data_IF_466649682986
#
_entry.id   IF_466649682986
#
_cell.length_a   1.000
_cell.length_b   1.000
_cell.length_c   1.000
_cell.angle_alpha   90.00
_cell.angle_beta   90.00
_cell.angle_gamma   90.00
#
_symmetry.space_group_name_H-M   'P 1'
#
loop_
_entity.id
_entity.type
_entity.pdbx_description
1 polymer ?
#
# COMPACT_ATOMS: atom_id res chain seq x y z
N UNK A 1 56.68 41.19 -7.16
CA UNK A 1 56.60 39.69 -7.38
C UNK A 1 55.26 38.94 -6.77
N UNK A 2 54.27 39.96 -7.20
CA UNK A 2 52.42 38.87 -6.91
C UNK A 2 52.38 37.77 -7.12
N UNK A 3 52.19 36.88 -6.00
CA UNK A 3 51.73 35.57 -6.88
C UNK A 3 49.85 35.66 -6.59
N UNK A 4 49.31 35.50 -7.61
CA UNK A 4 48.01 35.70 -8.32
C UNK A 4 47.88 33.88 -7.55
N UNK A 5 46.66 33.86 -6.06
CA UNK A 5 46.13 32.56 -6.55
C UNK A 5 44.71 32.44 -7.54
N UNK A 6 44.49 31.44 -7.92
CA UNK A 6 43.46 31.45 -9.22
C UNK A 6 42.08 31.42 -7.90
N UNK A 7 41.23 31.76 -8.46
CA UNK A 7 40.01 32.10 -7.83
C UNK A 7 39.07 30.17 -8.02
N UNK A 8 39.05 29.75 -6.98
CA UNK A 8 38.05 28.14 -6.84
C UNK A 8 36.81 28.82 -7.43
N UNK A 9 36.85 27.37 -8.48
CA UNK A 9 35.55 27.12 -9.08
C UNK A 9 34.40 26.92 -7.91
N UNK A 10 33.55 27.61 -7.39
CA UNK A 10 32.55 26.94 -6.49
C UNK A 10 31.49 27.18 -7.47
N UNK A 11 30.98 26.95 -8.12
CA UNK A 11 29.90 26.91 -8.81
C UNK A 11 29.30 26.24 -9.62
N UNK A 12 28.22 25.29 -9.27
CA UNK A 12 27.36 24.44 -10.21
C UNK A 12 26.86 22.62 -9.93
N UNK A 13 27.55 22.64 -8.60
CA UNK A 13 27.66 21.04 -8.48
C UNK A 13 26.16 20.87 -7.52
N UNK A 14 25.47 21.87 -7.07
CA UNK A 14 24.48 21.47 -6.44
C UNK A 14 23.13 21.48 -6.54
N UNK A 15 23.32 22.33 -7.92
CA UNK A 15 21.75 22.33 -8.53
C UNK A 15 21.50 21.04 -9.70
N UNK A 16 22.16 20.11 -10.16
CA UNK A 16 21.64 19.18 -10.25
C UNK A 16 21.66 17.45 -9.69
N UNK A 17 21.92 17.45 -8.98
CA UNK A 17 21.22 15.86 -8.21
C UNK A 17 20.11 15.83 -7.94
N UNK A 18 19.75 14.44 -8.54
CA UNK A 18 18.18 14.67 -8.23
C UNK A 18 17.85 14.10 -7.07
N UNK A 19 17.29 14.85 -6.09
CA UNK A 19 17.00 14.60 -4.53
C UNK A 19 16.12 13.44 -4.88
N UNK A 20 17.03 12.39 -4.25
CA UNK A 20 16.82 11.37 -3.76
C UNK A 20 15.50 10.91 -3.27
N UNK A 21 14.13 10.92 -3.52
CA UNK A 21 12.99 11.00 -3.09
C UNK A 21 13.06 10.35 -1.47
N UNK A 22 12.38 11.03 -0.65
CA UNK A 22 12.55 10.80 0.65
C UNK A 22 11.91 10.22 1.60
N UNK A 23 12.52 9.29 2.21
CA UNK A 23 12.11 8.32 2.87
C UNK A 23 11.12 8.60 4.15
N UNK A 24 10.28 8.55 4.35
CA UNK A 24 9.67 9.74 5.49
C UNK A 24 9.84 8.49 6.70
N UNK A 25 10.06 7.44 6.56
CA UNK A 25 10.06 6.12 8.28
C UNK A 25 8.58 6.41 9.05
N UNK A 26 7.69 6.67 8.23
CA UNK A 26 6.37 7.03 8.83
C UNK A 26 6.26 5.42 9.77
N UNK A 27 5.49 6.00 11.13
CA UNK A 27 5.88 5.42 12.37
C UNK A 27 4.41 5.57 12.92
N UNK A 28 3.41 5.12 12.92
CA UNK A 28 1.84 4.45 13.55
C UNK A 28 1.96 4.69 15.11
N UNK A 29 1.63 5.95 15.76
CA UNK A 29 1.42 5.95 17.25
C UNK A 29 -0.14 5.85 17.64
N UNK A 30 -0.42 4.70 18.60
CA UNK A 30 -1.55 4.65 18.74
C UNK A 30 -2.42 6.06 19.40
N UNK A 31 -3.31 6.80 19.84
CA UNK A 31 -3.40 7.89 20.69
C UNK A 31 -4.87 7.93 20.94
N UNK A 32 -5.80 6.93 20.45
CA UNK A 32 -7.39 6.01 21.11
C UNK A 32 -7.52 4.65 20.58
N UNK A 33 -8.73 4.12 20.61
CA UNK A 33 -9.29 3.26 20.13
C UNK A 33 -9.38 3.06 18.47
N UNK A 34 -8.24 2.63 17.57
CA UNK A 34 -8.58 2.31 16.68
C UNK A 34 -8.04 3.75 15.36
N UNK A 35 -7.49 4.79 17.07
CA UNK A 35 -6.78 6.37 16.32
C UNK A 35 -5.82 6.48 16.18
N UNK A 36 -5.05 6.44 15.16
CA UNK A 36 -3.82 6.27 14.77
C UNK A 36 -3.32 7.78 14.41
N UNK A 37 -1.78 8.32 14.92
CA UNK A 37 -1.32 9.46 14.27
C UNK A 37 0.06 9.16 13.31
N UNK A 38 0.12 9.63 12.66
CA UNK A 38 1.59 9.81 11.81
C UNK A 38 2.05 11.20 11.88
N UNK A 39 3.10 11.29 13.04
CA UNK A 39 3.78 12.46 13.52
C UNK A 39 4.92 12.91 12.69
N UNK A 40 4.20 14.63 11.92
CA UNK A 40 5.24 14.94 11.32
C UNK A 40 6.55 16.04 12.04
N UNK A 41 7.79 16.28 11.40
CA UNK A 41 9.00 17.48 11.90
C UNK A 41 8.37 18.19 12.79
N UNK A 42 8.83 18.53 13.87
CA UNK A 42 8.45 19.98 14.29
C UNK A 42 9.56 20.90 13.41
N UNK A 43 9.47 21.28 12.43
CA UNK A 43 10.15 22.09 11.82
C UNK A 43 9.45 22.95 10.61
N UNK A 44 9.97 23.91 9.75
CA UNK A 44 9.56 25.03 8.74
C UNK A 44 9.49 24.17 7.84
N UNK A 45 8.24 24.13 6.48
CA UNK A 45 8.16 23.23 5.13
C UNK A 45 9.66 23.77 4.52
N UNK A 46 9.94 22.67 3.97
CA UNK A 46 11.55 22.51 3.02
C UNK A 46 11.33 21.39 2.05
N UNK A 47 11.93 21.73 0.48
CA UNK A 47 12.00 20.55 0.23
C UNK A 47 12.91 19.61 0.49
N UNK A 48 14.00 19.96 1.13
CA UNK A 48 14.89 18.83 1.99
C UNK A 48 13.94 18.19 2.84
N UNK A 49 12.96 18.48 4.20
CA UNK A 49 12.57 17.52 4.88
C UNK A 49 11.34 16.73 3.82
N UNK A 50 10.94 16.98 2.76
CA UNK A 50 10.21 16.17 2.15
C UNK A 50 8.46 16.62 2.24
N UNK A 51 8.80 17.91 2.53
CA UNK A 51 7.47 19.08 3.52
C UNK A 51 6.90 18.23 4.63
N UNK A 52 7.43 17.04 5.12
CA UNK A 52 6.79 16.53 6.25
C UNK A 52 6.77 16.81 7.61
N UNK A 53 5.89 18.01 7.78
CA UNK A 53 5.87 18.33 9.04
C UNK A 53 4.20 19.04 9.33
N UNK A 54 3.33 18.16 8.48
CA UNK A 54 2.19 18.37 9.62
C UNK A 54 1.75 16.56 9.64
N UNK A 55 0.75 17.00 10.70
CA UNK A 55 0.59 15.48 11.39
C UNK A 55 -0.30 15.18 10.52
N UNK A 56 -0.11 13.57 10.03
CA UNK A 56 -1.47 13.33 9.34
C UNK A 56 -2.07 12.02 10.98
N UNK A 57 -3.47 11.13 10.08
CA UNK A 57 -3.92 10.58 11.49
C UNK A 57 -4.49 9.12 10.03
N UNK A 58 -4.94 7.97 10.60
CA UNK A 58 -6.23 7.58 10.65
C UNK A 58 -6.74 6.76 11.23
N UNK A 59 -8.33 6.52 11.06
CA UNK A 59 -9.03 5.78 12.26
C UNK A 59 -9.17 4.16 11.21
N UNK A 60 -8.99 3.13 12.46
CA UNK A 60 -8.90 1.64 12.44
C UNK A 60 -10.67 1.65 12.89
N UNK A 61 -11.48 1.53 11.61
CA UNK A 61 -13.27 1.17 12.08
C UNK A 61 -13.32 -0.23 11.99
N UNK A 62 -12.24 -1.08 12.62
CA UNK A 62 -12.88 -2.54 11.93
C UNK A 62 -13.45 -3.12 10.71
N UNK A 63 -14.49 -2.11 9.99
CA UNK A 63 -14.65 -2.09 8.96
C UNK A 63 -13.46 -1.77 7.72
N UNK A 64 -12.83 -1.17 8.13
CA UNK A 64 -11.61 -0.35 6.94
C UNK A 64 -10.94 0.78 7.75
N UNK A 65 -10.61 1.44 6.61
CA UNK A 65 -9.63 2.76 7.66
C UNK A 65 -9.73 4.16 6.60
N UNK A 66 -10.89 4.99 7.67
CA UNK A 66 -10.55 6.00 7.24
C UNK A 66 -9.05 6.86 7.62
N UNK A 67 -8.51 7.50 6.30
CA UNK A 67 -7.25 8.17 6.40
C UNK A 67 -7.78 9.48 6.56
N UNK A 68 -6.92 10.26 7.68
CA UNK A 68 -7.28 11.89 7.56
C UNK A 68 -5.75 12.01 6.94
N UNK A 69 -5.91 12.97 5.77
CA UNK A 69 -4.85 13.73 4.85
C UNK A 69 -3.75 12.59 4.65
N UNK A 70 -3.46 12.78 3.37
CA UNK A 70 -2.52 11.95 2.47
C UNK A 70 -1.19 12.26 2.38
N UNK A 71 -0.39 12.96 3.27
CA UNK A 71 1.04 14.04 3.48
C UNK A 71 0.58 14.75 2.23
N UNK A 72 2.15 14.57 2.30
CA UNK A 72 2.85 16.02 1.06
C UNK A 72 3.28 15.56 -0.50
N UNK A 73 2.75 14.29 -0.71
CA UNK A 73 3.39 13.57 -1.91
C UNK A 73 2.55 12.25 -1.71
N UNK A 74 3.08 11.63 -3.58
CA UNK A 74 2.51 10.25 -3.86
C UNK A 74 3.59 9.63 -3.01
N UNK A 75 5.10 9.37 -3.24
CA UNK A 75 5.66 8.74 -2.07
C UNK A 75 4.93 8.75 -0.65
N UNK A 76 4.83 9.63 -0.38
CA UNK A 76 4.13 9.57 1.28
C UNK A 76 3.11 9.10 1.35
N UNK A 77 1.77 8.91 0.70
CA UNK A 77 0.92 8.23 0.48
C UNK A 77 0.93 6.24 0.13
N UNK A 78 2.61 6.36 -0.45
CA UNK A 78 2.73 5.05 -0.85
C UNK A 78 3.05 4.44 0.51
N UNK A 79 3.86 5.05 1.46
CA UNK A 79 4.23 4.49 2.40
C UNK A 79 3.40 4.52 3.74
N UNK A 80 2.39 5.61 3.58
CA UNK A 80 1.35 5.56 4.58
C UNK A 80 0.80 4.58 4.63
N UNK A 81 -0.03 4.27 3.47
CA UNK A 81 -0.54 2.67 3.00
C UNK A 81 0.58 1.45 3.47
N UNK A 82 1.58 1.14 3.20
CA UNK A 82 2.30 0.45 4.07
C UNK A 82 2.15 0.10 5.76
N UNK A 83 2.36 2.24 6.04
CA UNK A 83 2.38 2.04 7.49
C UNK A 83 1.12 1.79 8.33
N UNK A 84 -0.15 2.33 7.22
CA UNK A 84 -1.23 1.47 7.94
C UNK A 84 -1.21 0.18 8.14
N UNK A 85 -1.35 -0.50 6.67
CA UNK A 85 -0.75 -2.38 7.09
C UNK A 85 -0.28 -2.83 7.87
N UNK A 86 0.50 -1.77 8.28
CA UNK A 86 1.61 -2.60 9.80
C UNK A 86 0.70 -2.52 10.76
N UNK A 87 0.42 -2.17 11.07
CA UNK A 87 -1.05 -1.90 12.72
C UNK A 87 -2.47 -1.74 12.33
N UNK A 88 -2.72 -2.09 11.20
CA UNK A 88 -4.86 -2.43 10.77
C UNK A 88 -4.32 -4.25 10.29
N UNK A 89 -5.77 -4.40 10.61
CA UNK A 89 -6.11 -5.75 9.74
C UNK A 89 -6.65 -5.11 8.93
N UNK A 90 -5.88 -6.03 7.07
CA UNK A 90 -6.46 -5.44 5.85
C UNK A 90 -8.02 -5.91 6.56
N UNK A 91 -8.98 -5.28 7.08
CA UNK A 91 -10.31 -5.80 7.45
C UNK A 91 -11.42 -5.01 6.49
N UNK A 92 -10.88 -4.36 5.50
CA UNK A 92 -12.42 -3.94 5.07
C UNK A 92 -13.16 -5.22 4.54
N UNK A 93 -14.63 -4.85 5.24
CA UNK A 93 -15.50 -5.77 4.56
C UNK A 93 -15.04 -6.72 3.42
N UNK A 94 -13.73 -6.57 1.99
CA UNK A 94 -13.25 -7.49 1.50
C UNK A 94 -11.42 -7.63 1.67
N UNK A 95 -11.45 -8.47 1.81
CA UNK A 95 -10.02 -9.10 2.32
C UNK A 95 -8.89 -9.01 1.11
N UNK A 96 -7.77 -8.31 1.40
CA UNK A 96 -6.71 -8.36 0.75
C UNK A 96 -6.53 -9.63 -0.64
N UNK A 97 -6.80 -9.55 -1.72
CA UNK A 97 -6.80 -10.10 -2.20
C UNK A 97 -5.18 -10.63 -3.53
N UNK A 98 -4.29 -10.12 -2.14
CA UNK A 98 -2.93 -10.20 -2.59
C UNK A 98 -2.37 -11.37 -1.76
N UNK A 99 -3.01 -11.86 -0.82
CA UNK A 99 -3.10 -12.48 0.34
C UNK A 99 -3.70 -13.95 0.03
N UNK A 100 -4.46 -14.24 -1.08
CA UNK A 100 -5.85 -14.91 -0.54
C UNK A 100 -5.46 -16.66 -0.87
N UNK A 101 -4.04 -16.40 -1.28
CA UNK A 101 -4.04 -17.87 -1.45
C UNK A 101 -2.51 -17.90 -0.43
N UNK A 102 -2.13 -17.55 1.01
CA UNK A 102 -1.06 -16.96 1.20
C UNK A 102 -0.97 -18.36 2.24
N UNK A 103 -2.27 -19.08 2.71
CA UNK A 103 -1.81 -20.10 3.48
C UNK A 103 -1.59 -21.54 2.34
N UNK A 104 -1.61 -21.63 1.16
CA UNK A 104 -2.06 -22.52 0.66
C UNK A 104 0.03 -23.06 0.22
N UNK A 105 1.01 -21.79 0.81
CA UNK A 105 2.07 -21.64 -0.03
C UNK A 105 2.95 -22.27 1.55
N UNK A 106 2.47 -22.32 2.97
CA UNK A 106 2.94 -23.43 4.07
C UNK A 106 2.75 -24.81 3.94
N UNK A 107 1.69 -25.11 2.90
CA UNK A 107 1.31 -26.81 3.01
C UNK A 107 2.29 -27.62 2.58
N UNK A 108 3.46 -28.32 3.48
CA UNK A 108 4.67 -29.37 2.60
C UNK A 108 4.15 -30.61 1.87
N UNK A 109 2.77 -30.98 1.45
CA UNK A 109 2.93 -31.78 0.49
C UNK A 109 2.62 -31.27 -0.40
N UNK A 110 3.29 -31.35 -1.93
CA UNK A 110 3.07 -30.99 -3.22
C UNK A 110 1.78 -30.99 -3.62
N UNK A 111 0.93 -32.33 -3.45
CA UNK A 111 -0.28 -32.32 -4.11
C UNK A 111 -1.30 -31.26 -3.13
N UNK A 112 -1.24 -31.22 -2.12
CA UNK A 112 -2.11 -30.34 -1.47
C UNK A 112 -1.86 -29.78 -1.73
N UNK A 113 -0.59 -28.59 -1.70
CA UNK A 113 -0.41 -27.52 -2.57
C UNK A 113 -0.64 -26.79 -3.40
N UNK A 114 -0.71 -27.82 -4.48
CA UNK A 114 -1.63 -27.43 -5.97
C UNK A 114 -3.16 -27.54 -5.52
N UNK A 115 -3.20 -28.73 -5.01
CA UNK A 115 -5.02 -28.37 -4.69
C UNK A 115 -5.62 -27.17 -4.26
N UNK A 116 -4.58 -26.65 -3.13
CA UNK A 116 -5.18 -25.52 -2.83
C UNK A 116 -5.13 -24.40 -3.79
N UNK A 117 -3.79 -24.01 -4.80
CA UNK A 117 -4.13 -22.88 -5.34
C UNK A 117 -5.73 -23.47 -6.33
N UNK A 118 -5.66 -24.47 -6.88
CA UNK A 118 -6.75 -24.92 -7.95
C UNK A 118 -8.23 -23.92 -6.87
N UNK A 119 -8.23 -24.90 -6.07
CA UNK A 119 -9.29 -24.28 -4.77
C UNK A 119 -9.63 -22.86 -4.99
N UNK A 120 -8.69 -22.11 -4.74
CA UNK A 120 -8.51 -20.75 -4.59
C UNK A 120 -9.12 -20.14 -5.67
N UNK A 121 -8.38 -20.66 -6.99
CA UNK A 121 -8.33 -19.96 -8.09
C UNK A 121 -10.11 -20.01 -8.69
N UNK A 122 -10.66 -21.44 -8.31
CA UNK A 122 -12.25 -21.32 -8.41
C UNK A 122 -13.15 -20.94 -7.89
N UNK A 123 -12.88 -20.40 -6.42
CA UNK A 123 -13.19 -19.71 -5.55
C UNK A 123 -13.15 -18.33 -5.74
N UNK A 124 -11.82 -17.44 -6.34
CA UNK A 124 -11.76 -16.08 -6.54
C UNK A 124 -13.09 -16.40 -8.53
N UNK A 125 -12.96 -17.02 -9.20
CA UNK A 125 -13.36 -16.94 -10.10
C UNK A 125 -14.83 -16.92 -10.06
N UNK A 126 -15.49 -17.70 -9.29
CA UNK A 126 -16.62 -18.17 -9.13
C UNK A 126 -17.38 -17.03 -8.25
N UNK A 127 -16.32 -16.61 -7.67
CA UNK A 127 -16.78 -15.24 -6.50
C UNK A 127 -16.89 -13.41 -7.46
N UNK A 128 -16.10 -13.44 -8.22
CA UNK A 128 -16.13 -12.66 -9.09
C UNK A 128 -17.22 -12.71 -10.46
N UNK A 129 -17.41 -13.69 -10.86
CA UNK A 129 -18.62 -13.37 -11.80
C UNK A 129 -19.91 -13.72 -10.84
N UNK A 130 -20.33 -14.45 -9.74
CA UNK A 130 -21.58 -14.39 -9.41
C UNK A 130 -22.18 -13.36 -7.68
N UNK A 131 -20.72 -12.62 -7.49
CA UNK A 131 -20.74 -11.56 -6.51
C UNK A 131 -20.80 -12.63 -4.91
N UNK A 132 -21.36 -12.01 -4.09
CA UNK A 132 -21.51 -12.44 -2.88
C UNK A 132 -22.47 -11.39 -2.04
N UNK A 133 -23.26 -12.16 -1.23
CA UNK A 133 -24.42 -11.62 -0.20
C UNK A 133 -24.90 -11.98 0.83
N UNK A 134 -24.37 -11.53 1.67
CA UNK A 134 -25.42 -11.79 3.30
C UNK A 134 -26.00 -11.00 3.73
N UNK A 135 -26.70 -12.00 4.71
CA UNK A 135 -28.16 -11.20 5.25
C UNK A 135 -29.03 -10.41 4.23
N UNK A 136 -28.83 -10.43 3.16
CA UNK A 136 -30.00 -9.07 2.11
C UNK A 136 -28.72 -8.52 1.84
N UNK A 137 -27.60 -8.26 2.39
CA UNK A 137 -26.23 -7.02 1.85
C UNK A 137 -25.84 -7.66 0.79
N UNK A 138 -25.66 -6.78 0.03
CA UNK A 138 -24.49 -6.93 -1.38
C UNK A 138 -23.09 -6.35 -0.96
N UNK A 139 -22.76 -7.40 -0.74
CA UNK A 139 -20.75 -7.11 -0.11
C UNK A 139 -20.38 -6.63 -1.53
N UNK A 140 -20.13 -7.91 -2.64
CA UNK A 140 -19.79 -7.65 -3.61
C UNK A 140 -20.44 -8.05 -4.65
N UNK A 141 -21.08 -7.06 -5.90
CA UNK A 141 -22.09 -7.68 -6.94
C UNK A 141 -21.30 -8.57 -8.08
N UNK A 142 -22.30 -9.13 -8.73
CA UNK A 142 -21.91 -10.14 -9.68
C UNK A 142 -21.62 -9.50 -10.96
N UNK A 143 -19.96 -9.94 -11.52
CA UNK A 143 -19.29 -9.25 -12.77
C UNK A 143 -19.23 -9.63 -13.77
N UNK A 144 -20.20 -10.96 -13.91
CA UNK A 144 -20.43 -12.05 -15.50
C UNK A 144 -20.87 -11.23 -16.45
N UNK A 145 -21.50 -9.95 -16.57
CA UNK A 145 -21.99 -9.00 -17.33
C UNK A 145 -21.15 -8.06 -17.69
N UNK A 146 -20.04 -7.64 -16.72
CA UNK A 146 -18.96 -6.99 -16.92
C UNK A 146 -18.00 -6.90 -17.31
N UNK A 147 -17.55 -8.07 -16.87
CA UNK A 147 -15.89 -8.90 -17.13
C UNK A 147 -16.23 -9.52 -17.89
N UNK A 148 -15.39 -9.79 -18.72
CA UNK A 148 -15.37 -11.33 -19.65
C UNK A 148 -14.47 -11.91 -18.85
N UNK A 149 -14.82 -13.32 -19.41
CA UNK A 149 -13.48 -14.51 -18.53
C UNK A 149 -12.03 -14.30 -18.70
N UNK A 150 -11.89 -13.62 -19.45
CA UNK A 150 -10.03 -13.06 -19.99
C UNK A 150 -9.78 -12.26 -18.72
N UNK A 151 -10.58 -11.48 -18.66
CA UNK A 151 -10.96 -10.23 -17.68
C UNK A 151 -10.05 -10.13 -16.25
N UNK A 152 -11.15 -11.66 -15.81
CA UNK A 152 -11.44 -12.21 -14.57
C UNK A 152 -9.81 -12.65 -14.68
N UNK A 153 -9.44 -13.64 -15.29
CA UNK A 153 -8.28 -14.37 -15.55
C UNK A 153 -7.21 -13.45 -15.18
N UNK A 154 -7.12 -12.60 -16.36
CA UNK A 154 -5.83 -11.28 -16.19
C UNK A 154 -5.51 -10.91 -14.95
N UNK A 155 -6.61 -10.37 -14.18
CA UNK A 155 -7.10 -9.83 -12.84
C UNK A 155 -6.39 -10.88 -11.65
N UNK A 156 -6.39 -12.19 -11.80
CA UNK A 156 -6.18 -12.66 -10.93
C UNK A 156 -4.95 -12.90 -10.95
N UNK A 157 -4.15 -13.00 -12.53
CA UNK A 157 -2.64 -12.83 -12.80
C UNK A 157 -1.67 -11.73 -12.72
N UNK A 158 -2.22 -10.85 -12.12
CA UNK A 158 -2.14 -9.78 -12.04
C UNK A 158 -1.92 -9.67 -10.62
N UNK A 159 -2.98 -9.81 -9.73
CA UNK A 159 -2.66 -10.23 -8.29
C UNK A 159 -1.26 -11.48 -7.80
N UNK A 160 -1.73 -12.09 -8.38
CA UNK A 160 -0.31 -13.08 -8.03
C UNK A 160 0.74 -12.42 -8.34
N UNK A 161 0.98 -11.82 -9.51
CA UNK A 161 2.21 -11.22 -9.78
C UNK A 161 2.75 -9.96 -8.52
N UNK A 162 1.83 -9.69 -7.97
CA UNK A 162 1.85 -9.00 -6.69
C UNK A 162 1.42 -9.43 -4.91
N UNK A 163 1.58 -10.51 -5.05
CA UNK A 163 2.27 -11.16 -3.49
C UNK A 163 2.78 -11.16 -2.74
N UNK A 164 2.76 -11.32 -1.51
CA UNK A 164 3.42 -10.34 -0.69
C UNK A 164 4.79 -11.36 -0.84
N UNK A 165 6.22 -10.82 -0.95
CA UNK A 165 7.29 -11.58 -0.70
C UNK A 165 7.33 -11.76 0.85
#
# INVERSE_FOLDING_TARGET
>A
MALLLPASAFGDELAQRPLQPPDYRLAPRGIGDGVWLLEGANADFAVGNGCNIINTAFIDTGDGVVVVNTGPSRRYGEQQRVAIASVTISGGIAPDLRSLDSDCSALADPKKKQGCYSEIDQYFATTVRRGRTRDGRVYMPPFDETLTQEAVWALKTYLESRRPQ
#
